data_IF_077190620621
#
_entry.id   IF_077190620621
#
_cell.length_a   1.000
_cell.length_b   1.000
_cell.length_c   1.000
_cell.angle_alpha   90.00
_cell.angle_beta   90.00
_cell.angle_gamma   90.00
#
_symmetry.space_group_name_H-M   'P 1'
#
loop_
_entity.id
_entity.type
_entity.pdbx_description
1 polymer ?
#
# COMPACT_ATOMS: atom_id res chain seq x y z
N UNK A 1 27.87 -98.33 14.29
CA UNK A 1 27.61 -97.10 14.70
C UNK A 1 27.82 -96.05 15.27
N UNK A 2 28.49 -95.27 14.44
CA UNK A 2 29.56 -93.97 14.74
C UNK A 2 30.25 -93.37 13.41
N UNK A 3 30.01 -93.73 12.39
CA UNK A 3 30.29 -92.98 11.26
C UNK A 3 28.92 -91.65 10.54
N UNK A 4 27.69 -92.48 10.97
CA UNK A 4 26.25 -91.63 10.35
C UNK A 4 26.35 -90.63 11.52
N UNK A 5 26.47 -90.72 12.34
CA UNK A 5 25.97 -89.05 13.14
C UNK A 5 27.44 -88.01 12.91
N UNK A 6 28.16 -88.41 12.44
CA UNK A 6 29.58 -86.84 12.22
C UNK A 6 29.37 -86.48 10.58
N UNK A 7 28.37 -86.86 9.77
CA UNK A 7 27.99 -86.53 8.38
C UNK A 7 26.86 -85.58 8.88
N UNK A 8 26.06 -85.55 9.10
CA UNK A 8 24.87 -85.01 9.95
C UNK A 8 25.43 -83.94 10.13
N UNK A 9 26.15 -83.68 11.34
CA UNK A 9 26.54 -82.52 12.03
C UNK A 9 27.17 -81.66 11.00
N UNK A 10 28.36 -81.96 10.25
CA UNK A 10 29.24 -81.45 8.96
C UNK A 10 28.46 -80.38 8.52
N UNK A 11 27.13 -81.62 7.49
CA UNK A 11 26.12 -80.73 6.67
C UNK A 11 25.61 -79.79 7.43
N UNK A 12 25.01 -79.99 8.53
CA UNK A 12 24.35 -78.56 9.15
C UNK A 12 25.45 -77.46 9.55
N UNK A 13 26.33 -77.68 9.72
CA UNK A 13 27.34 -76.60 10.18
C UNK A 13 27.48 -76.18 8.46
N UNK A 14 27.62 -76.54 7.52
CA UNK A 14 28.03 -76.08 6.27
C UNK A 14 26.92 -75.33 5.95
N UNK A 15 25.66 -76.11 5.73
CA UNK A 15 24.23 -75.08 5.47
C UNK A 15 24.12 -74.08 6.42
N UNK A 16 24.46 -73.92 7.94
CA UNK A 16 24.52 -72.61 8.23
C UNK A 16 25.22 -71.67 8.15
N UNK A 17 26.76 -72.11 8.24
CA UNK A 17 27.85 -71.17 7.07
C UNK A 17 27.42 -70.37 6.02
N UNK A 18 27.14 -71.05 4.97
CA UNK A 18 26.36 -70.86 3.91
C UNK A 18 25.44 -69.68 4.09
N UNK A 19 24.51 -70.14 4.96
CA UNK A 19 23.85 -69.09 5.24
C UNK A 19 23.92 -67.84 5.94
N UNK A 20 24.75 -67.78 6.64
CA UNK A 20 25.48 -66.85 7.37
C UNK A 20 26.52 -66.11 6.60
N UNK A 21 27.07 -66.88 5.42
CA UNK A 21 28.04 -66.09 4.46
C UNK A 21 26.94 -65.53 3.43
N UNK A 22 25.91 -65.69 2.61
CA UNK A 22 25.15 -65.46 1.75
C UNK A 22 24.10 -63.88 2.52
N UNK A 23 24.00 -63.74 3.96
CA UNK A 23 23.57 -63.30 4.79
C UNK A 23 24.29 -61.75 4.83
N UNK A 24 25.98 -62.57 5.02
CA UNK A 24 26.90 -61.27 5.30
C UNK A 24 27.42 -60.78 3.93
N UNK A 25 27.62 -61.33 2.64
CA UNK A 25 27.23 -61.03 1.53
C UNK A 25 26.32 -59.80 0.81
N UNK A 26 24.76 -60.15 1.53
CA UNK A 26 23.71 -59.38 1.21
C UNK A 26 23.72 -57.99 1.70
N UNK A 27 24.44 -58.40 3.15
CA UNK A 27 24.72 -56.81 3.86
C UNK A 27 25.79 -55.77 3.30
N UNK A 28 26.84 -56.79 2.51
CA UNK A 28 27.75 -56.10 1.84
C UNK A 28 27.65 -55.31 0.45
N UNK A 29 26.20 -55.58 -0.34
CA UNK A 29 25.48 -55.01 -1.66
C UNK A 29 24.63 -54.37 -1.54
N UNK A 30 23.99 -53.89 0.04
CA UNK A 30 23.14 -52.89 -0.02
C UNK A 30 23.70 -52.13 -0.10
N UNK A 31 23.18 -50.66 -1.18
CA UNK A 31 24.09 -49.36 -1.03
C UNK A 31 23.56 -48.53 0.48
N UNK A 32 24.72 -48.82 1.50
CA UNK A 32 24.73 -47.43 2.46
C UNK A 32 23.96 -46.80 1.89
N UNK A 33 22.41 -46.73 1.79
CA UNK A 33 21.97 -45.11 2.22
C UNK A 33 22.12 -44.42 3.23
N UNK A 34 23.29 -43.75 3.61
CA UNK A 34 23.00 -42.96 4.52
C UNK A 34 22.12 -41.99 4.76
N UNK A 35 21.63 -42.32 5.93
CA UNK A 35 20.60 -41.20 6.17
C UNK A 35 21.04 -40.17 6.63
N UNK A 36 20.07 -39.31 5.83
CA UNK A 36 20.54 -37.70 6.53
C UNK A 36 20.40 -37.90 7.53
N UNK A 37 21.53 -37.08 8.52
CA UNK A 37 21.73 -36.73 9.82
C UNK A 37 20.94 -35.85 10.16
N UNK A 38 20.52 -35.41 11.40
CA UNK A 38 19.63 -35.09 12.31
C UNK A 38 19.79 -33.54 11.63
N UNK A 39 18.56 -32.50 11.47
CA UNK A 39 18.74 -31.08 11.35
C UNK A 39 19.62 -30.39 12.11
N UNK A 40 20.77 -29.21 11.73
CA UNK A 40 21.62 -28.71 12.49
C UNK A 40 23.07 -29.14 12.72
N UNK A 41 23.16 -30.28 12.07
CA UNK A 41 24.88 -31.63 12.09
C UNK A 41 25.11 -31.13 10.33
N UNK A 42 25.95 -30.36 10.16
CA UNK A 42 26.52 -30.16 8.47
C UNK A 42 26.52 -31.51 8.17
N UNK A 43 25.63 -31.94 7.08
CA UNK A 43 25.41 -32.91 6.37
C UNK A 43 26.19 -32.64 5.04
N UNK A 44 27.12 -33.66 4.61
CA UNK A 44 28.03 -33.48 2.90
C UNK A 44 27.90 -32.33 2.10
N UNK A 45 29.23 -32.08 2.31
CA UNK A 45 30.16 -30.87 2.17
C UNK A 45 28.52 -30.60 0.39
N UNK A 46 28.05 -29.43 1.06
CA UNK A 46 26.88 -29.13 -0.13
C UNK A 46 27.14 -28.39 -0.41
N UNK A 47 28.26 -28.13 -1.65
CA UNK A 47 28.75 -27.30 -2.57
C UNK A 47 27.96 -26.34 -3.36
N UNK A 48 26.86 -26.68 -3.48
CA UNK A 48 25.60 -25.84 -4.48
C UNK A 48 26.13 -24.61 -4.21
N UNK A 49 25.84 -23.50 -3.21
CA UNK A 49 26.21 -21.93 -3.05
C UNK A 49 27.82 -21.92 -2.59
N UNK A 50 29.01 -22.72 -3.24
CA UNK A 50 30.57 -22.85 -3.10
C UNK A 50 30.82 -22.52 -4.22
N UNK A 51 29.96 -22.74 -5.69
CA UNK A 51 30.67 -21.91 -6.41
C UNK A 51 31.36 -20.53 -6.79
N UNK A 52 32.21 -20.84 -7.52
CA UNK A 52 33.42 -19.72 -8.01
C UNK A 52 33.98 -19.65 -6.70
N UNK A 53 34.22 -20.35 -6.11
CA UNK A 53 35.28 -19.89 -4.51
C UNK A 53 34.96 -19.11 -3.73
N UNK A 54 33.67 -18.81 -3.92
CA UNK A 54 32.83 -17.90 -2.59
C UNK A 54 33.24 -18.55 -1.57
N UNK A 55 33.06 -18.13 -0.15
CA UNK A 55 33.29 -18.36 1.01
C UNK A 55 32.20 -19.80 1.52
N UNK A 56 32.31 -20.73 2.34
CA UNK A 56 31.57 -21.86 2.21
C UNK A 56 29.96 -21.73 2.78
N UNK A 57 29.27 -21.09 1.90
CA UNK A 57 27.83 -20.82 1.92
C UNK A 57 27.05 -22.45 2.10
N UNK A 58 26.13 -22.96 2.89
CA UNK A 58 25.27 -23.80 2.87
C UNK A 58 23.72 -23.17 2.24
N UNK A 59 23.61 -23.87 1.20
CA UNK A 59 21.94 -23.76 1.20
C UNK A 59 21.42 -24.77 0.60
N UNK A 60 19.57 -24.55 0.79
CA UNK A 60 18.62 -25.29 0.63
C UNK A 60 18.54 -26.04 -1.19
N UNK A 61 18.02 -27.66 -0.84
CA UNK A 61 18.08 -27.78 -2.84
C UNK A 61 17.16 -26.97 -3.34
N UNK A 62 17.13 -26.80 -4.31
CA UNK A 62 16.69 -26.31 -5.72
C UNK A 62 15.29 -27.27 -5.88
N UNK A 63 14.37 -26.82 -5.36
CA UNK A 63 13.07 -27.66 -6.15
C UNK A 63 12.13 -26.71 -6.68
N UNK A 64 11.61 -26.57 -7.65
CA UNK A 64 10.54 -25.57 -8.95
C UNK A 64 9.12 -25.52 -8.20
N UNK A 65 8.61 -27.02 -7.15
CA UNK A 65 7.46 -26.80 -7.16
C UNK A 65 7.52 -26.07 -5.37
N UNK A 66 8.32 -25.52 -5.22
CA UNK A 66 8.62 -24.49 -3.66
C UNK A 66 8.25 -23.26 -4.29
N UNK A 67 8.77 -22.88 -5.47
CA UNK A 67 8.87 -21.43 -5.88
C UNK A 67 7.30 -21.43 -6.29
N UNK A 68 6.98 -19.98 -5.42
CA UNK A 68 5.51 -19.14 -5.31
C UNK A 68 5.50 -18.36 -6.83
N UNK A 69 6.60 -18.39 -7.78
CA UNK A 69 6.39 -17.52 -9.14
C UNK A 69 6.43 -18.55 -10.48
N UNK A 70 5.73 -17.83 -11.23
CA UNK A 70 5.86 -18.39 -12.98
C UNK A 70 6.99 -18.10 -13.94
N UNK A 71 7.45 -16.55 -13.11
CA UNK A 71 8.13 -16.25 -13.69
C UNK A 71 9.86 -15.92 -12.71
N UNK A 72 10.76 -15.76 -13.09
CA UNK A 72 12.26 -15.36 -12.22
C UNK A 72 12.30 -14.69 -11.32
N UNK A 73 11.33 -14.31 -11.00
CA UNK A 73 11.26 -12.88 -9.88
C UNK A 73 9.75 -13.51 -8.60
N UNK A 74 9.87 -13.23 -7.60
CA UNK A 74 8.98 -13.66 -6.87
C UNK A 74 9.28 -12.84 -5.45
N UNK A 75 8.81 -11.31 -5.99
CA UNK A 75 8.53 -10.26 -4.44
C UNK A 75 7.19 -10.22 -3.95
N UNK A 76 7.20 -9.78 -2.48
CA UNK A 76 6.03 -9.20 -1.64
C UNK A 76 5.92 -7.92 -1.22
N UNK A 77 5.52 -6.89 -1.70
CA UNK A 77 5.42 -5.87 -1.13
C UNK A 77 4.22 -5.17 -0.25
N UNK A 78 4.10 -5.25 1.08
CA UNK A 78 3.68 -4.14 1.96
C UNK A 78 3.84 -2.42 1.71
N UNK A 79 2.63 -1.88 1.24
CA UNK A 79 3.14 -0.38 0.85
C UNK A 79 2.01 0.23 1.73
N UNK A 80 2.36 0.74 2.82
CA UNK A 80 1.85 1.32 3.51
C UNK A 80 1.74 3.01 4.02
N UNK A 81 0.68 3.53 3.70
CA UNK A 81 0.14 5.05 3.16
C UNK A 81 -0.58 5.81 4.71
N UNK A 82 0.30 6.63 4.89
CA UNK A 82 -0.07 7.49 6.25
C UNK A 82 -0.61 8.59 5.68
N UNK A 83 -1.67 8.97 5.11
CA UNK A 83 -1.78 10.68 5.01
C UNK A 83 -1.95 11.18 6.52
N UNK A 84 -1.27 12.26 6.81
CA UNK A 84 -0.65 12.84 8.26
C UNK A 84 -1.82 14.24 8.35
N UNK A 85 -1.41 15.48 7.12
CA UNK A 85 -2.66 16.18 6.83
C UNK A 85 -2.74 16.13 5.21
N UNK A 86 -3.89 16.89 4.74
CA UNK A 86 -4.01 17.21 3.19
C UNK A 86 -2.45 17.63 2.71
N UNK A 87 -1.59 18.45 3.31
CA UNK A 87 -0.45 18.54 2.30
C UNK A 87 0.74 17.65 2.21
N UNK A 88 0.62 16.50 3.25
CA UNK A 88 1.81 15.77 3.41
C UNK A 88 1.47 14.42 4.29
N UNK A 89 2.05 13.11 3.27
CA UNK A 89 1.92 11.85 3.24
C UNK A 89 2.88 11.24 3.91
N UNK A 90 3.07 10.23 4.64
CA UNK A 90 3.99 9.27 5.19
C UNK A 90 3.75 8.07 4.53
N UNK A 91 4.88 7.75 3.70
CA UNK A 91 4.62 6.27 3.27
C UNK A 91 5.66 5.07 3.43
N UNK A 92 5.02 4.66 4.13
CA UNK A 92 6.44 3.26 4.24
C UNK A 92 6.13 1.74 2.94
N UNK A 93 7.45 1.44 2.64
CA UNK A 93 7.67 0.22 1.32
C UNK A 93 8.10 -0.63 2.66
N UNK A 94 7.55 -1.92 2.23
CA UNK A 94 8.56 -3.37 2.80
C UNK A 94 8.15 -3.97 2.21
N UNK A 95 9.26 -4.65 1.28
CA UNK A 95 9.50 -5.47 0.22
C UNK A 95 9.87 -6.87 1.04
N UNK A 96 9.69 -8.17 0.62
CA UNK A 96 10.36 -9.52 0.91
C UNK A 96 10.86 -10.11 -0.28
N UNK A 97 11.79 -10.19 -0.56
CA UNK A 97 12.41 -10.83 -1.64
C UNK A 97 12.34 -12.27 -1.46
N UNK A 98 12.00 -12.85 -2.03
CA UNK A 98 12.18 -14.55 -2.28
C UNK A 98 12.80 -15.04 -3.37
N UNK A 99 13.19 -14.24 -4.62
CA UNK A 99 13.49 -14.71 -5.98
C UNK A 99 13.94 -13.19 -7.04
N UNK A 100 15.03 -12.97 -7.06
CA UNK A 100 15.45 -12.21 -8.24
C UNK A 100 16.09 -12.93 -9.71
N UNK A 101 15.71 -12.30 -10.81
CA UNK A 101 16.35 -12.60 -11.73
C UNK A 101 17.80 -12.09 -12.22
N UNK A 102 18.16 -13.64 -12.65
CA UNK A 102 20.16 -13.88 -12.85
C UNK A 102 20.22 -12.41 -13.51
N UNK A 103 19.70 -12.59 -14.40
CA UNK A 103 20.40 -11.11 -15.55
C UNK A 103 20.30 -9.83 -14.32
N UNK A 104 18.97 -9.47 -13.28
CA UNK A 104 19.46 -8.26 -12.59
C UNK A 104 20.94 -8.44 -11.69
N UNK A 105 21.16 -9.80 -11.37
CA UNK A 105 22.21 -10.71 -10.08
C UNK A 105 23.47 -10.46 -11.08
N UNK A 106 23.63 -10.13 -12.17
CA UNK A 106 24.93 -10.44 -12.88
C UNK A 106 25.45 -12.27 -12.92
N UNK A 107 24.19 -13.25 -12.74
CA UNK A 107 24.47 -14.69 -12.35
C UNK A 107 24.00 -15.62 -13.02
N UNK A 108 23.91 -14.96 -14.59
CA UNK A 108 23.63 -15.92 -15.53
C UNK A 108 23.89 -17.39 -15.59
N UNK A 109 25.08 -17.36 -15.17
CA UNK A 109 26.05 -19.18 -15.18
C UNK A 109 25.85 -19.29 -13.93
N UNK A 110 25.10 -18.98 -12.87
CA UNK A 110 24.93 -19.52 -11.56
C UNK A 110 24.57 -21.37 -11.38
N UNK A 111 24.46 -22.29 -11.67
CA UNK A 111 24.46 -23.48 -11.61
C UNK A 111 23.23 -23.47 -9.83
N UNK A 112 22.08 -23.46 -10.20
CA UNK A 112 21.33 -23.80 -9.32
C UNK A 112 21.08 -25.45 -8.84
N UNK A 113 21.33 -26.32 -9.43
CA UNK A 113 21.20 -27.70 -9.52
C UNK A 113 19.75 -28.20 -9.68
N UNK A 114 19.64 -29.29 -8.74
CA UNK A 114 18.29 -29.49 -9.03
C UNK A 114 17.17 -29.86 -10.21
N UNK A 115 15.97 -29.27 -9.99
CA UNK A 115 15.19 -28.92 -11.51
C UNK A 115 14.83 -27.81 -11.90
N UNK A 116 16.33 -27.31 -11.41
CA UNK A 116 16.41 -25.62 -11.67
C UNK A 116 16.65 -25.78 -13.61
N UNK A 117 16.04 -24.47 -13.99
CA UNK A 117 16.34 -24.04 -15.69
C UNK A 117 17.12 -22.88 -15.27
N UNK A 118 17.56 -22.04 -17.03
CA UNK A 118 18.19 -21.15 -16.87
C UNK A 118 17.05 -20.07 -16.72
N UNK A 119 15.87 -20.34 -17.05
CA UNK A 119 14.66 -19.29 -16.71
C UNK A 119 14.19 -19.00 -15.69
N UNK A 120 14.63 -19.81 -14.51
CA UNK A 120 14.29 -19.78 -12.93
C UNK A 120 15.62 -18.67 -12.60
N UNK A 121 14.97 -18.05 -11.44
CA UNK A 121 15.32 -16.64 -10.71
C UNK A 121 16.76 -17.35 -9.61
N UNK A 122 17.34 -16.55 -8.80
CA UNK A 122 17.92 -16.93 -8.36
C UNK A 122 17.28 -16.60 -6.30
N UNK A 123 16.77 -17.96 -5.72
CA UNK A 123 16.69 -18.06 -4.36
C UNK A 123 17.40 -16.70 -3.32
N UNK A 124 16.16 -16.75 -2.34
CA UNK A 124 16.71 -15.91 -1.48
C UNK A 124 18.31 -16.58 -1.18
N UNK A 125 18.02 -17.86 -0.38
CA UNK A 125 19.16 -18.37 0.01
C UNK A 125 20.38 -18.30 -0.68
N UNK A 126 20.47 -18.28 -2.20
CA UNK A 126 21.91 -18.17 -2.58
C UNK A 126 21.98 -16.35 -2.70
N UNK A 127 20.89 -15.74 -3.17
CA UNK A 127 21.61 -14.69 -3.11
C UNK A 127 22.32 -14.51 -1.48
N UNK A 128 22.01 -14.57 -0.83
CA UNK A 128 22.40 -14.36 0.49
C UNK A 128 23.71 -14.68 0.90
N UNK A 129 23.79 -16.02 0.31
CA UNK A 129 25.58 -16.71 -0.09
C UNK A 129 26.44 -16.03 -0.60
N UNK A 130 26.07 -15.21 -1.79
CA UNK A 130 26.66 -14.33 -2.94
C UNK A 130 26.43 -12.68 -2.62
N UNK A 131 26.32 -12.50 -1.47
CA UNK A 131 26.00 -11.17 -1.71
C UNK A 131 27.42 -10.15 -1.52
N UNK A 132 28.84 -10.28 -1.18
CA UNK A 132 29.90 -9.88 -1.13
C UNK A 132 30.85 -10.06 -2.70
N UNK A 133 29.99 -11.24 -3.59
CA UNK A 133 30.64 -11.49 -4.67
C UNK A 133 30.72 -10.51 -5.53
N UNK A 134 31.60 -9.99 -5.97
CA UNK A 134 32.22 -8.76 -7.01
C UNK A 134 32.17 -9.61 -8.45
N UNK A 135 30.78 -8.86 -9.49
CA UNK A 135 31.23 -8.93 -10.73
C UNK A 135 31.09 -7.49 -11.08
N UNK A 136 31.50 -7.02 -12.64
CA UNK A 136 31.99 -6.11 -13.35
C UNK A 136 32.25 -4.59 -12.12
N UNK A 137 32.51 -4.82 -11.32
CA UNK A 137 32.96 -3.91 -10.41
C UNK A 137 31.83 -3.30 -9.16
N UNK A 138 30.59 -4.11 -9.33
CA UNK A 138 29.47 -4.18 -8.40
C UNK A 138 29.09 -5.27 -7.47
N UNK A 139 28.98 -5.29 -5.98
CA UNK A 139 28.58 -6.65 -5.40
C UNK A 139 27.24 -6.89 -5.30
N UNK A 140 27.10 -8.08 -5.50
CA UNK A 140 25.37 -8.67 -5.45
C UNK A 140 24.73 -7.47 -4.74
N UNK A 141 24.85 -7.61 -3.48
CA UNK A 141 24.14 -6.85 -2.17
C UNK A 141 24.17 -5.29 -2.98
N UNK A 142 25.00 -4.82 -4.15
CA UNK A 142 24.77 -2.68 -4.51
C UNK A 142 23.52 -3.50 -6.07
N UNK A 143 23.62 -4.13 -6.62
CA UNK A 143 22.82 -4.85 -7.75
C UNK A 143 21.62 -5.11 -6.85
N UNK A 144 21.32 -5.84 -6.08
CA UNK A 144 19.70 -6.11 -5.51
C UNK A 144 19.28 -4.99 -4.61
N UNK A 145 20.06 -4.10 -4.23
CA UNK A 145 19.86 -2.57 -3.35
C UNK A 145 19.22 -1.59 -4.27
N UNK A 146 20.03 -1.85 -5.46
CA UNK A 146 19.88 -1.01 -6.42
C UNK A 146 18.09 -1.04 -7.25
N UNK A 147 18.28 -2.25 -7.33
CA UNK A 147 16.86 -2.58 -7.74
C UNK A 147 16.05 -2.41 -7.08
N UNK A 148 15.93 -3.04 -5.59
CA UNK A 148 14.62 -2.73 -4.39
C UNK A 148 14.66 -1.47 -4.70
N UNK A 149 15.44 -0.57 -4.77
CA UNK A 149 15.29 1.04 -5.00
C UNK A 149 15.25 1.87 -6.21
N UNK A 150 15.03 1.29 -6.87
CA UNK A 150 14.27 1.60 -8.26
C UNK A 150 12.73 1.32 -8.34
N UNK A 151 12.73 0.21 -8.24
CA UNK A 151 11.21 -0.70 -7.92
C UNK A 151 10.24 0.18 -7.02
N UNK A 152 10.92 0.85 -5.78
CA UNK A 152 10.29 1.59 -4.81
C UNK A 152 10.22 2.61 -5.54
N UNK A 153 11.19 3.41 -6.68
CA UNK A 153 10.69 5.06 -7.01
C UNK A 153 9.76 4.90 -7.77
N UNK A 154 10.01 4.04 -8.78
CA UNK A 154 9.12 4.05 -10.02
C UNK A 154 7.31 4.13 -9.14
N UNK A 155 7.39 3.07 -8.20
CA UNK A 155 5.69 3.25 -7.21
C UNK A 155 5.57 4.40 -7.07
N UNK A 156 6.65 5.28 -6.31
CA UNK A 156 6.54 6.85 -5.87
C UNK A 156 6.07 7.90 -6.57
N UNK A 157 6.99 7.86 -8.18
CA UNK A 157 6.51 8.62 -9.06
C UNK A 157 5.35 8.14 -9.52
N UNK A 158 4.70 7.02 -9.89
CA UNK A 158 3.36 6.62 -10.09
C UNK A 158 2.27 7.25 -9.53
N UNK A 159 2.60 8.12 -8.39
CA UNK A 159 1.40 8.15 -7.31
C UNK A 159 1.92 9.77 -6.62
N UNK A 160 3.19 10.48 -6.94
CA UNK A 160 3.57 11.72 -5.81
C UNK A 160 4.53 11.89 -6.51
N UNK A 161 4.47 13.86 -6.66
CA UNK A 161 6.05 14.29 -7.05
C UNK A 161 7.00 13.92 -6.51
N UNK A 162 7.84 12.96 -6.67
CA UNK A 162 8.91 13.21 -5.43
C UNK A 162 10.45 13.69 -5.55
N UNK A 163 11.32 14.42 -5.07
CA UNK A 163 12.40 14.80 -4.99
C UNK A 163 13.75 14.63 -4.11
N UNK A 164 13.56 13.52 -3.48
CA UNK A 164 14.44 13.14 -2.21
C UNK A 164 14.93 11.83 -2.20
N UNK A 165 16.06 11.39 -1.80
CA UNK A 165 16.81 9.90 -1.43
C UNK A 165 16.16 9.49 -0.65
N UNK A 166 15.97 7.76 -0.37
CA UNK A 166 15.02 6.96 1.04
C UNK A 166 16.54 6.41 1.63
N UNK A 167 16.23 5.89 2.84
CA UNK A 167 16.80 5.48 3.31
C UNK A 167 16.17 3.81 3.91
N UNK A 168 16.84 3.17 2.67
CA UNK A 168 16.33 1.62 2.63
C UNK A 168 17.28 0.80 3.64
N UNK A 169 16.78 -0.37 4.72
CA UNK A 169 17.29 -0.48 5.50
C UNK A 169 16.67 -1.94 5.37
N UNK A 170 17.52 -2.96 6.22
CA UNK A 170 17.11 -4.14 6.17
C UNK A 170 16.07 -4.86 7.59
N UNK A 171 15.04 -5.35 7.31
CA UNK A 171 14.30 -5.72 8.33
C UNK A 171 13.98 -7.25 8.25
N UNK A 172 13.64 -7.86 9.50
CA UNK A 172 13.62 -9.09 10.38
C UNK A 172 12.07 -9.41 10.20
N UNK A 173 11.38 -8.67 9.97
CA UNK A 173 9.99 -8.97 9.70
C UNK A 173 8.71 -8.04 8.81
N UNK A 174 7.96 -8.45 7.91
CA UNK A 174 6.82 -7.83 7.64
C UNK A 174 5.86 -7.82 7.80
N UNK A 175 4.62 -7.19 8.12
CA UNK A 175 3.24 -7.24 8.90
C UNK A 175 2.72 -7.02 7.23
N UNK A 176 1.84 -8.02 6.86
CA UNK A 176 1.19 -7.91 5.80
C UNK A 176 -0.18 -7.69 6.55
N UNK A 177 -1.75 -6.97 5.82
CA UNK A 177 -2.86 -6.69 6.39
C UNK A 177 -4.17 -7.63 5.95
N UNK A 178 -3.64 -8.54 4.52
CA UNK A 178 -4.21 -9.48 4.56
C UNK A 178 -3.73 -11.36 4.75
N UNK A 179 -2.84 -11.29 5.30
CA UNK A 179 -1.25 -13.22 5.35
C UNK A 179 -0.45 -12.69 6.36
N UNK A 180 -0.49 -13.94 7.17
CA UNK A 180 0.35 -13.48 8.45
C UNK A 180 1.85 -13.34 8.54
N UNK A 181 2.14 -12.85 9.27
CA UNK A 181 3.51 -11.94 9.16
C UNK A 181 4.38 -12.75 9.13
N UNK A 182 5.45 -12.35 7.97
CA UNK A 182 6.64 -12.54 7.33
C UNK A 182 7.55 -12.40 7.51
N UNK A 183 8.50 -13.28 8.65
CA UNK A 183 10.00 -13.41 8.78
C UNK A 183 10.85 -13.39 7.88
N UNK A 184 11.87 -12.80 8.24
CA UNK A 184 12.50 -12.07 7.32
C UNK A 184 14.67 -12.88 7.90
N UNK A 185 15.52 -12.75 7.06
CA UNK A 185 16.62 -13.07 7.79
C UNK A 185 17.85 -12.30 6.33
N UNK A 186 18.58 -11.76 6.98
CA UNK A 186 20.06 -11.49 6.37
C UNK A 186 21.28 -12.17 6.48
N UNK A 187 20.89 -12.74 7.55
CA UNK A 187 22.17 -13.96 7.41
C UNK A 187 22.07 -15.06 6.95
N UNK A 188 23.20 -15.48 6.06
CA UNK A 188 23.53 -16.19 5.24
C UNK A 188 24.07 -17.47 6.10
N UNK A 189 23.31 -17.76 7.66
CA UNK A 189 23.96 -18.74 8.72
C UNK A 189 23.27 -19.17 9.47
N UNK A 190 21.94 -18.73 8.83
CA UNK A 190 20.52 -19.50 10.40
C UNK A 190 19.07 -19.61 9.02
N UNK A 191 19.58 -20.33 7.79
CA UNK A 191 18.90 -19.77 6.88
C UNK A 191 18.05 -21.33 5.76
N UNK A 192 19.69 -22.25 6.03
CA UNK A 192 19.08 -23.44 5.34
C UNK A 192 18.78 -24.41 6.48
N UNK A 193 18.17 -25.47 6.17
CA UNK A 193 17.87 -26.41 6.99
C UNK A 193 19.17 -27.29 7.63
N UNK A 194 20.22 -27.38 6.75
CA UNK A 194 21.35 -27.53 7.83
C UNK A 194 22.25 -26.89 8.69
N UNK A 195 21.88 -26.07 8.34
CA UNK A 195 22.70 -24.59 9.58
C UNK A 195 22.08 -24.35 10.31
N UNK A 196 20.39 -24.80 11.08
CA UNK A 196 19.20 -24.22 11.70
C UNK A 196 18.26 -25.50 11.47
N UNK A 197 18.10 -26.13 13.12
CA UNK A 197 16.89 -27.11 13.40
C UNK A 197 16.11 -25.80 13.16
N UNK A 198 14.44 -26.83 12.87
CA UNK A 198 13.64 -26.21 12.65
C UNK A 198 13.09 -25.63 11.10
N UNK A 199 14.28 -25.52 10.60
CA UNK A 199 13.84 -24.97 8.97
C UNK A 199 13.59 -26.09 8.32
N UNK A 200 12.97 -25.34 6.87
CA UNK A 200 12.28 -26.30 5.74
C UNK A 200 13.61 -26.29 5.11
N UNK A 201 13.58 -27.20 4.24
CA UNK A 201 14.54 -27.03 2.93
C UNK A 201 13.65 -26.36 1.97
N UNK A 202 13.79 -25.58 1.73
CA UNK A 202 13.08 -24.15 0.95
C UNK A 202 14.24 -22.90 0.69
N UNK A 203 14.61 -22.82 -0.65
CA UNK A 203 15.91 -21.87 -0.68
C UNK A 203 15.22 -20.63 -1.22
N UNK A 204 14.09 -20.61 -1.53
CA UNK A 204 12.82 -19.22 -1.32
C UNK A 204 12.88 -18.88 0.38
N UNK A 205 12.68 -19.22 1.25
CA UNK A 205 12.46 -19.18 2.40
C UNK A 205 13.36 -19.57 3.65
N UNK A 206 14.00 -18.54 4.44
CA UNK A 206 12.56 -16.95 4.55
C UNK A 206 13.45 -16.21 3.30
N UNK A 207 12.76 -15.35 3.37
CA UNK A 207 13.32 -14.18 2.61
C UNK A 207 14.20 -12.83 3.18
N UNK A 208 14.61 -12.20 1.58
CA UNK A 208 15.50 -10.97 2.41
C UNK A 208 14.64 -10.12 2.88
N UNK A 209 14.55 -9.49 3.55
CA UNK A 209 13.43 -7.63 3.46
C UNK A 209 14.29 -6.76 3.65
N UNK A 210 13.23 -5.92 3.11
CA UNK A 210 13.69 -4.38 3.49
C UNK A 210 12.63 -3.29 3.39
N UNK A 211 13.06 -2.30 4.25
CA UNK A 211 12.37 -1.16 4.19
C UNK A 211 12.46 0.19 4.54
N UNK A 212 11.66 1.23 3.60
CA UNK A 212 12.01 2.04 2.85
C UNK A 212 10.86 3.08 3.82
N UNK A 213 11.21 4.45 4.60
CA UNK A 213 10.32 5.42 4.74
C UNK A 213 10.36 7.07 3.94
N UNK A 214 9.27 7.55 3.30
CA UNK A 214 9.40 8.22 2.98
C UNK A 214 8.42 9.19 3.69
N UNK A 215 8.44 10.42 2.92
CA UNK A 215 7.99 11.42 3.56
C UNK A 215 7.42 12.41 2.35
N UNK A 216 6.57 12.59 1.56
CA UNK A 216 5.84 12.89 0.57
C UNK A 216 4.83 14.40 0.44
N UNK A 217 4.93 14.84 -0.29
CA UNK A 217 3.25 16.03 -0.67
C UNK A 217 2.85 15.53 -1.45
N UNK A 218 1.70 15.90 -1.17
CA UNK A 218 0.77 15.29 -1.99
C UNK A 218 0.66 16.31 -2.79
N UNK A 219 -0.35 16.18 -4.33
CA UNK A 219 -0.80 16.95 -5.32
C UNK A 219 -2.20 17.39 -4.73
N UNK A 220 -3.22 18.39 -4.61
CA UNK A 220 -4.22 18.51 -4.17
C UNK A 220 -5.17 17.96 -5.50
N UNK A 221 -4.78 17.86 -6.67
CA UNK A 221 -5.42 16.93 -7.91
C UNK A 221 -5.75 15.43 -7.11
N UNK A 222 -5.23 14.60 -6.33
CA UNK A 222 -5.19 13.55 -6.05
C UNK A 222 -6.76 13.76 -4.61
N UNK A 223 -7.01 14.97 -4.48
CA UNK A 223 -7.88 15.06 -3.51
C UNK A 223 -9.45 15.89 -4.15
N UNK A 224 -9.16 16.26 -5.94
CA UNK A 224 -10.02 17.11 -6.37
C UNK A 224 -10.25 18.06 -6.36
N UNK A 225 -9.33 19.18 -5.74
CA UNK A 225 -8.99 20.35 -5.31
C UNK A 225 -8.00 20.73 -6.68
N UNK A 226 -9.18 21.89 -7.31
CA UNK A 226 -8.26 22.47 -8.28
C UNK A 226 -7.11 23.41 -7.67
N UNK A 227 -5.67 23.51 -8.47
CA UNK A 227 -4.77 24.31 -8.14
C UNK A 227 -5.08 25.24 -7.10
N UNK A 228 -4.42 24.91 -5.80
CA UNK A 228 -5.06 25.22 -4.53
C UNK A 228 -3.65 26.20 -4.03
N UNK A 229 -3.92 27.45 -4.04
CA UNK A 229 -3.03 28.72 -3.75
C UNK A 229 -2.85 28.72 -1.82
N UNK A 230 -3.55 28.26 -1.38
CA UNK A 230 -3.61 28.05 0.06
C UNK A 230 -3.31 26.89 0.80
N UNK A 231 -4.03 26.89 2.13
CA UNK A 231 -3.92 25.89 3.38
C UNK A 231 -4.63 25.02 3.44
N UNK A 232 -4.62 23.49 2.35
CA UNK A 232 -5.29 22.43 1.82
C UNK A 232 -5.59 21.65 3.14
N UNK A 233 -4.95 21.07 4.04
CA UNK A 233 -5.25 20.82 5.40
C UNK A 233 -7.02 21.96 6.18
N UNK A 234 -6.49 23.10 5.85
CA UNK A 234 -7.86 23.94 6.51
C UNK A 234 -8.71 23.90 5.70
N UNK A 235 -8.87 23.57 4.47
CA UNK A 235 -10.23 23.34 3.52
C UNK A 235 -10.51 22.10 3.51
N UNK A 236 -9.81 20.93 3.74
CA UNK A 236 -10.24 19.30 3.62
C UNK A 236 -11.05 19.73 5.36
N UNK A 237 -10.30 20.33 6.99
CA UNK A 237 -11.07 19.99 7.85
C UNK A 237 -11.87 20.86 7.57
N UNK A 238 -12.98 21.41 7.24
CA UNK A 238 -13.66 22.41 7.23
C UNK A 238 -14.75 22.16 6.55
N UNK A 239 -14.16 21.36 5.63
CA UNK A 239 -16.06 20.86 4.44
C UNK A 239 -15.90 19.30 5.29
N UNK A 240 -14.99 18.49 5.65
CA UNK A 240 -15.71 17.88 6.70
C UNK A 240 -16.00 17.76 7.48
N UNK A 241 -15.83 18.91 8.58
CA UNK A 241 -16.88 19.23 9.79
C UNK A 241 -18.31 19.90 9.51
N UNK A 242 -18.31 20.85 7.74
CA UNK A 242 -19.44 21.11 7.75
C UNK A 242 -20.30 19.58 7.10
N UNK A 243 -19.70 18.55 7.24
CA UNK A 243 -20.45 17.13 7.02
C UNK A 243 -19.81 16.65 5.52
N UNK A 244 -19.02 17.39 4.93
CA UNK A 244 -18.77 16.95 3.48
C UNK A 244 -18.25 16.12 3.72
N UNK A 245 -18.05 15.07 2.71
CA UNK A 245 -17.01 14.58 1.88
C UNK A 245 -15.94 14.35 0.86
N UNK A 246 -15.14 13.44 1.04
CA UNK A 246 -14.05 14.02 -0.46
C UNK A 246 -13.82 12.43 -1.14
N UNK A 247 -13.27 12.45 -1.79
CA UNK A 247 -13.07 11.63 -2.62
C UNK A 247 -11.36 11.32 -2.84
N UNK A 248 -10.46 10.45 -2.53
CA UNK A 248 -9.33 9.96 -2.99
C UNK A 248 -8.79 9.24 -3.56
N UNK A 249 -7.83 9.04 -4.30
CA UNK A 249 -7.33 7.87 -5.40
C UNK A 249 -5.95 7.86 -5.71
N UNK A 250 -5.23 6.40 -5.46
CA UNK A 250 -4.11 5.67 -5.39
C UNK A 250 -4.00 4.65 -5.61
N UNK A 251 -3.01 4.62 -7.07
CA UNK A 251 -2.54 3.98 -7.53
C UNK A 251 -2.19 2.36 -7.02
N UNK A 252 -1.25 1.46 -7.32
CA UNK A 252 -1.16 0.54 -6.98
C UNK A 252 -0.59 -0.60 -8.10
N UNK A 253 0.49 -0.66 -8.49
CA UNK A 253 0.49 -1.32 -9.59
C UNK A 253 1.95 -2.76 -8.88
N UNK A 254 1.43 -4.12 -9.70
CA UNK A 254 2.02 -5.36 -9.78
C UNK A 254 2.95 -6.21 -10.59
N UNK A 255 3.91 -5.69 -10.57
CA UNK A 255 4.93 -6.69 -11.94
C UNK A 255 4.89 -8.23 -12.07
N UNK A 256 4.85 -8.78 -13.07
CA UNK A 256 5.01 -10.27 -13.07
C UNK A 256 6.25 -10.84 -12.07
N UNK A 257 4.87 -11.58 -11.30
CA UNK A 257 5.98 -12.51 -9.57
C UNK A 257 6.15 -11.64 -9.30
N UNK A 258 5.46 -10.52 -9.18
CA UNK A 258 5.14 -9.41 -7.84
C UNK A 258 3.58 -9.85 -7.03
N UNK A 259 3.60 -9.60 -5.56
CA UNK A 259 2.37 -9.27 -5.01
C UNK A 259 2.49 -7.84 -4.21
N UNK A 260 1.38 -7.53 -4.44
CA UNK A 260 1.32 -5.62 -3.97
C UNK A 260 0.25 -5.81 -2.79
N UNK A 261 0.30 -5.30 -1.63
CA UNK A 261 -0.74 -4.45 -0.77
C UNK A 261 -0.33 -3.00 -0.34
N UNK A 262 -1.07 -2.79 -1.02
CA UNK A 262 -1.37 -0.99 -0.79
C UNK A 262 -2.61 -0.63 0.55
N UNK A 263 -2.03 -0.10 1.74
CA UNK A 263 -2.88 0.24 2.62
C UNK A 263 -2.69 1.69 3.05
N UNK A 264 -4.01 1.92 2.59
CA UNK A 264 -4.13 4.17 3.20
C UNK A 264 -5.23 4.37 4.34
N UNK A 265 -4.08 4.54 5.30
CA UNK A 265 -5.09 5.69 5.95
C UNK A 265 -4.93 6.76 5.83
N UNK A 266 -6.49 7.57 6.60
CA UNK A 266 -6.89 8.78 6.38
C UNK A 266 -6.24 9.72 7.22
N UNK A 267 -6.05 10.93 7.26
CA UNK A 267 -6.20 11.64 8.16
C UNK A 267 -6.20 11.60 9.57
N UNK A 268 -5.78 11.78 11.26
CA UNK A 268 -6.42 11.91 12.25
C UNK A 268 -7.98 11.96 12.39
N UNK A 269 -8.33 13.18 11.72
CA UNK A 269 -9.33 13.84 12.22
C UNK A 269 -10.47 13.00 11.04
N UNK A 270 -10.71 12.53 10.15
CA UNK A 270 -11.15 12.02 9.42
C UNK A 270 -11.12 10.38 9.09
N UNK A 271 -12.05 9.58 8.39
CA UNK A 271 -12.17 8.06 8.53
C UNK A 271 -12.79 8.05 7.06
N UNK A 272 -12.62 7.07 6.75
CA UNK A 272 -12.72 6.29 5.13
C UNK A 272 -14.50 5.89 5.87
N UNK A 273 -15.28 5.77 4.79
CA UNK A 273 -16.55 5.38 4.63
C UNK A 273 -17.08 4.32 3.33
N UNK A 274 -16.34 4.87 2.23
CA UNK A 274 -16.80 4.30 0.88
C UNK A 274 -15.32 4.28 0.55
N UNK A 275 -15.51 2.86 -0.07
CA UNK A 275 -14.26 2.13 -1.54
C UNK A 275 -14.62 1.35 -2.30
N UNK A 276 -14.19 1.96 -3.29
CA UNK A 276 -14.85 1.25 -4.61
C UNK A 276 -14.34 0.40 -5.24
N UNK A 277 -14.72 -0.89 -5.22
CA UNK A 277 -14.23 -2.21 -6.27
C UNK A 277 -13.13 -2.15 -6.85
N UNK A 278 -11.90 -2.63 -6.52
CA UNK A 278 -11.57 -4.43 -6.16
C UNK A 278 -11.03 -3.59 -4.58
N UNK A 279 -11.28 -2.61 -4.00
CA UNK A 279 -10.69 -1.91 -2.98
C UNK A 279 -11.65 -2.41 -1.82
N UNK A 280 -10.96 -2.64 -0.39
CA UNK A 280 -11.61 -3.36 0.91
C UNK A 280 -11.54 -2.34 1.69
N UNK A 281 -12.66 -1.80 2.63
CA UNK A 281 -12.65 -1.00 3.46
C UNK A 281 -12.45 -1.97 5.21
N UNK A 282 -11.39 -1.57 5.56
CA UNK A 282 -10.70 -2.32 6.83
C UNK A 282 -11.21 -1.18 8.39
N UNK A 283 -11.11 -2.22 9.72
CA UNK A 283 -11.40 -0.78 10.74
C UNK A 283 -10.45 -0.93 11.62
N UNK A 284 -9.56 -0.76 11.92
CA UNK A 284 -8.74 -0.53 13.02
C UNK A 284 -9.12 0.28 14.25
N UNK A 285 -9.35 -0.66 15.27
CA UNK A 285 -9.48 -0.45 16.80
C UNK A 285 -8.39 0.01 17.61
N UNK A 286 -8.83 1.47 18.30
CA UNK A 286 -7.16 1.94 18.56
C UNK A 286 -7.99 2.17 20.41
N UNK A 287 -7.09 1.61 21.28
CA UNK A 287 -7.76 1.41 22.75
C UNK A 287 -7.69 2.71 22.87
N UNK A 288 -9.05 3.57 23.67
CA UNK A 288 -9.14 4.67 24.07
C UNK A 288 -9.54 6.10 22.88
N UNK A 289 -9.56 5.13 21.99
CA UNK A 289 -9.44 6.37 20.15
C UNK A 289 -10.46 6.00 19.76
N UNK A 290 -11.11 6.34 19.01
CA UNK A 290 -12.58 6.53 17.99
C UNK A 290 -12.00 5.11 17.07
N UNK A 291 -12.09 4.36 16.72
CA UNK A 291 -12.10 3.19 15.87
C UNK A 291 -12.21 4.18 13.96
N UNK A 292 -11.17 3.77 13.61
CA UNK A 292 -10.54 4.59 12.36
C UNK A 292 -10.75 3.63 11.12
N UNK A 293 -11.49 3.75 10.24
CA UNK A 293 -11.96 3.03 9.21
C UNK A 293 -10.64 3.79 8.00
N UNK A 294 -10.33 2.13 6.83
CA UNK A 294 -8.58 2.61 6.04
C UNK A 294 -9.46 1.63 4.75
N UNK A 295 -8.43 2.31 3.55
CA UNK A 295 -8.55 1.67 2.24
C UNK A 295 -7.54 0.50 2.37
N UNK A 296 -7.93 -0.86 1.70
CA UNK A 296 -6.57 -1.63 1.38
C UNK A 296 -7.29 -1.93 -0.02
N UNK A 297 -6.14 -2.64 -1.05
CA UNK A 297 -6.00 -3.21 -2.26
C UNK A 297 -4.87 -3.73 -2.13
N UNK A 298 -5.27 -4.99 -2.64
CA UNK A 298 -4.30 -6.40 -3.04
C UNK A 298 -4.32 -6.18 -4.39
N UNK A 299 -3.07 -6.67 -5.13
CA UNK A 299 -2.20 -7.09 -6.35
C UNK A 299 -1.91 -8.15 -6.33
N UNK A 300 -2.35 -9.12 -6.90
CA UNK A 300 -1.67 -10.43 -7.29
C UNK A 300 -1.51 -11.22 -8.66
N UNK A 301 -0.13 -10.39 -8.85
CA UNK A 301 0.42 -11.15 -10.05
C UNK A 301 1.46 -12.11 -9.88
N UNK A 302 1.65 -13.26 -8.79
CA UNK A 302 2.56 -14.01 -8.76
C UNK A 302 2.76 -14.74 -10.19
N UNK A 303 1.49 -15.44 -10.41
CA UNK A 303 1.48 -16.66 -11.10
C UNK A 303 1.50 -15.79 -12.79
N UNK A 304 2.23 -14.81 -13.04
CA UNK A 304 1.56 -14.50 -14.39
C UNK A 304 2.52 -15.10 -15.83
N UNK A 305 1.50 -15.19 -16.72
CA UNK A 305 2.25 -16.25 -18.24
C UNK A 305 3.46 -15.33 -18.92
N UNK A 306 3.36 -14.37 -18.54
CA UNK A 306 4.07 -13.34 -19.61
C UNK A 306 4.16 -11.80 -18.94
N UNK A 307 5.96 -11.77 -19.12
CA UNK A 307 6.85 -10.47 -18.39
C UNK A 307 6.36 -9.27 -18.91
N UNK A 308 5.18 -9.00 -19.52
CA UNK A 308 5.09 -7.80 -20.14
C UNK A 308 3.70 -7.37 -19.09
N UNK A 309 2.67 -8.22 -18.31
CA UNK A 309 1.48 -8.67 -17.99
C UNK A 309 0.93 -7.92 -16.60
N UNK A 310 1.78 -6.97 -16.62
CA UNK A 310 1.44 -5.50 -15.04
C UNK A 310 0.12 -5.73 -14.80
N UNK A 311 -0.05 -5.64 -13.73
CA UNK A 311 -1.97 -5.85 -12.94
C UNK A 311 -1.26 -3.97 -12.51
N UNK A 312 -2.37 -2.81 -12.71
CA UNK A 312 -2.59 -1.95 -12.38
C UNK A 312 -3.49 -1.70 -12.10
N UNK A 313 -4.44 -1.12 -10.34
CA UNK A 313 -5.32 -0.28 -10.36
C UNK A 313 -4.91 0.54 -9.15
N UNK A 314 -6.56 1.39 -9.12
CA UNK A 314 -6.69 2.18 -8.34
C UNK A 314 -7.67 1.82 -7.17
N UNK A 315 -7.13 2.77 -5.62
CA UNK A 315 -7.65 2.26 -4.66
C UNK A 315 -8.67 3.81 -4.22
N UNK A 316 -10.19 3.66 -5.03
CA UNK A 316 -10.63 4.65 -4.46
C UNK A 316 -11.16 4.64 -3.16
N UNK A 317 -11.37 5.69 -2.49
CA UNK A 317 -12.06 5.83 -1.50
C UNK A 317 -12.53 6.96 -1.06
N UNK A 318 -13.91 7.15 -0.13
CA UNK A 318 -14.41 8.47 0.24
C UNK A 318 -14.36 8.65 1.75
N UNK A 319 -13.56 9.52 2.23
CA UNK A 319 -13.47 10.16 3.35
C UNK A 319 -14.37 11.27 4.06
N UNK A 320 -14.96 10.84 5.09
CA UNK A 320 -15.80 12.04 6.15
C UNK A 320 -15.22 12.15 7.57
N UNK A 321 -15.80 13.02 8.35
CA UNK A 321 -15.35 13.34 9.45
C UNK A 321 -15.42 12.15 10.74
N UNK A 322 -14.14 11.98 11.13
CA UNK A 322 -13.87 10.81 11.98
C UNK A 322 -14.90 10.54 13.54
N UNK A 323 -15.17 11.99 13.90
CA UNK A 323 -16.02 12.30 14.70
C UNK A 323 -17.54 13.29 14.49
N UNK A 324 -18.37 12.69 14.04
CA UNK A 324 -20.04 13.08 13.92
C UNK A 324 -20.28 13.82 15.00
N UNK A 325 -19.62 14.17 16.41
CA UNK A 325 -19.99 15.02 17.78
C UNK A 325 -19.55 16.70 16.93
N UNK A 326 -18.30 16.51 16.38
CA UNK A 326 -17.75 17.62 16.06
C UNK A 326 -18.26 17.74 14.35
N UNK A 327 -18.77 17.45 13.98
CA UNK A 327 -20.09 17.79 12.94
C UNK A 327 -20.59 19.00 13.20
N UNK A 328 -20.59 20.07 12.31
CA UNK A 328 -21.65 20.95 12.17
C UNK A 328 -22.96 20.66 11.76
N UNK A 329 -23.98 21.14 13.11
CA UNK A 329 -25.26 21.04 13.58
C UNK A 329 -26.04 22.22 13.38
N UNK A 330 -26.98 22.69 11.81
CA UNK A 330 -27.67 23.61 11.99
C UNK A 330 -28.71 23.20 12.81
N UNK A 331 -29.34 24.38 13.75
CA UNK A 331 -30.59 24.16 14.04
C UNK A 331 -31.79 24.63 13.19
N UNK A 332 -32.46 23.64 13.09
CA UNK A 332 -34.07 24.06 12.08
C UNK A 332 -34.21 25.38 12.32
N UNK A 333 -34.46 26.07 12.84
CA UNK A 333 -34.84 27.26 13.31
C UNK A 333 -33.91 28.31 13.09
N UNK A 334 -32.64 27.81 12.90
CA UNK A 334 -31.97 29.29 12.38
C UNK A 334 -32.13 29.34 10.57
N UNK A 335 -32.59 30.57 10.14
CA UNK A 335 -32.01 30.99 8.98
C UNK A 335 -31.47 30.68 8.06
N UNK A 336 -31.30 29.93 6.83
CA UNK A 336 -30.20 30.10 5.69
C UNK A 336 -30.24 31.72 5.53
N UNK A 337 -30.59 32.74 5.32
CA UNK A 337 -30.40 34.11 4.76
C UNK A 337 -31.62 34.54 5.81
N UNK A 338 -30.90 35.65 6.11
CA UNK A 338 -31.85 36.87 6.89
C UNK A 338 -31.44 38.19 6.28
N UNK A 339 -32.74 39.42 6.02
CA UNK A 339 -32.45 40.48 5.06
C UNK A 339 -32.57 41.30 6.69
N UNK A 340 -32.17 42.26 6.70
CA UNK A 340 -32.42 43.67 7.07
C UNK A 340 -32.50 44.80 6.25
N UNK A 341 -33.83 45.47 6.34
CA UNK A 341 -33.97 46.37 5.59
C UNK A 341 -34.20 48.22 5.89
N UNK A 342 -33.16 48.94 6.36
CA UNK A 342 -33.28 50.01 6.67
C UNK A 342 -33.54 50.82 5.84
N UNK A 343 -35.55 51.84 6.14
CA UNK A 343 -35.64 52.58 5.53
C UNK A 343 -35.43 54.45 5.69
N UNK A 344 -34.61 54.92 5.42
CA UNK A 344 -34.41 56.45 5.41
C UNK A 344 -35.23 57.23 4.88
N UNK A 345 -36.26 57.74 5.36
CA UNK A 345 -37.24 58.47 5.06
C UNK A 345 -37.43 60.11 5.93
N UNK A 346 -36.23 60.53 6.03
CA UNK A 346 -35.92 61.96 6.54
C UNK A 346 -36.51 62.73 5.51
N UNK A 347 -35.60 62.45 4.57
CA UNK A 347 -36.00 63.69 3.26
C UNK A 347 -37.38 62.90 2.51
N UNK A 348 -38.31 64.07 2.61
CA UNK A 348 -39.68 62.91 1.79
C UNK A 348 -39.58 63.24 0.12
N UNK A 349 -38.03 63.57 -0.06
CA UNK A 349 -37.80 64.21 -1.57
C UNK A 349 -36.95 63.29 -2.14
N UNK A 350 -35.80 62.55 -1.30
CA UNK A 350 -34.88 61.22 -1.22
C UNK A 350 -34.95 60.10 -0.34
N UNK A 351 -36.02 59.67 -0.63
CA UNK A 351 -36.01 58.13 0.55
C UNK A 351 -34.37 57.47 0.09
N UNK A 352 -33.99 56.92 0.93
CA UNK A 352 -33.01 56.08 0.73
C UNK A 352 -33.54 54.49 1.64
N UNK A 353 -33.61 53.65 0.76
CA UNK A 353 -33.62 52.00 1.17
C UNK A 353 -32.28 51.42 1.07
N UNK A 354 -31.95 50.80 2.00
CA UNK A 354 -30.69 49.85 1.85
C UNK A 354 -31.08 48.72 2.88
N UNK A 355 -30.80 47.63 1.71
CA UNK A 355 -31.11 46.45 2.78
C UNK A 355 -29.62 45.68 2.87
N UNK A 356 -30.16 44.75 3.74
CA UNK A 356 -28.21 44.42 4.08
C UNK A 356 -28.82 42.52 4.58
N UNK A 357 -28.15 41.97 3.13
CA UNK A 357 -28.50 40.70 2.76
C UNK A 357 -27.17 39.65 3.87
N UNK A 358 -27.68 38.90 5.06
CA UNK A 358 -26.65 38.26 5.57
C UNK A 358 -27.05 36.56 5.55
N UNK A 359 -26.29 36.02 4.89
CA UNK A 359 -26.33 34.85 4.53
C UNK A 359 -25.17 33.82 6.11
N UNK A 360 -26.12 32.86 6.13
CA UNK A 360 -26.02 32.23 7.67
C UNK A 360 -25.11 30.70 6.56
N UNK A 361 -26.23 29.69 5.87
CA UNK A 361 -25.56 28.88 5.32
C UNK A 361 -26.51 28.55 3.87
N UNK A 362 -25.84 28.18 3.22
CA UNK A 362 -26.51 27.07 1.65
C UNK A 362 -26.54 25.68 1.95
N UNK A 363 -27.76 25.01 1.42
CA UNK A 363 -27.39 23.75 1.14
C UNK A 363 -27.40 23.36 -0.62
N UNK A 364 -26.71 22.05 -0.81
CA UNK A 364 -26.63 21.90 -1.96
C UNK A 364 -27.49 22.29 -2.94
N UNK A 365 -28.43 21.98 -2.75
CA UNK A 365 -29.73 22.37 -3.76
C UNK A 365 -29.85 23.35 -4.14
N UNK A 366 -29.52 24.69 -3.25
CA UNK A 366 -29.19 25.64 -3.60
C UNK A 366 -28.24 26.20 -4.43
N UNK A 367 -27.01 25.36 -3.86
CA UNK A 367 -25.93 25.80 -4.55
C UNK A 367 -25.90 25.42 -6.36
N UNK A 368 -26.42 24.20 -6.52
CA UNK A 368 -26.74 23.37 -7.69
C UNK A 368 -27.36 24.17 -8.93
N UNK A 369 -28.67 25.03 -8.00
CA UNK A 369 -29.51 26.18 -8.46
C UNK A 369 -28.35 27.09 -9.35
N UNK A 370 -27.37 27.67 -8.20
CA UNK A 370 -26.93 28.60 -8.78
C UNK A 370 -25.60 28.37 -9.39
N UNK A 371 -25.77 27.32 -9.80
CA UNK A 371 -24.66 26.82 -10.60
C UNK A 371 -22.93 27.27 -9.82
N UNK A 372 -22.93 27.25 -8.45
CA UNK A 372 -21.49 27.48 -8.07
C UNK A 372 -20.90 26.03 -7.62
N UNK A 373 -19.68 26.01 -8.21
CA UNK A 373 -19.15 24.62 -8.79
C UNK A 373 -17.44 24.65 -7.90
N UNK A 374 -17.66 24.17 -7.00
CA UNK A 374 -16.02 24.12 -6.09
C UNK A 374 -15.50 22.86 -6.08
N UNK A 375 -15.51 22.11 -6.77
CA UNK A 375 -14.80 21.23 -7.08
C UNK A 375 -14.31 20.38 -8.68
N UNK A 376 -14.09 19.13 -8.68
CA UNK A 376 -13.77 18.35 -10.51
C UNK A 376 -15.20 16.76 -9.28
N UNK A 377 -15.84 16.93 -9.25
CA UNK A 377 -17.25 15.96 -8.78
C UNK A 377 -16.59 14.99 -7.84
N UNK A 378 -15.18 15.21 -6.99
CA UNK A 378 -14.45 14.19 -6.53
C UNK A 378 -14.72 14.69 -4.98
N UNK A 379 -15.34 15.99 -4.56
CA UNK A 379 -16.22 16.12 -3.43
C UNK A 379 -17.69 16.37 -3.55
N UNK A 380 -18.09 16.34 -1.94
CA UNK A 380 -19.42 16.39 -1.91
C UNK A 380 -19.55 17.59 -0.27
N UNK A 381 -20.20 18.43 -0.70
CA UNK A 381 -20.50 19.56 0.12
C UNK A 381 -22.20 19.51 0.39
N UNK A 382 -22.66 18.89 1.44
CA UNK A 382 -24.25 19.07 1.52
C UNK A 382 -24.67 20.26 2.01
N UNK A 383 -23.56 21.36 2.65
CA UNK A 383 -24.45 22.59 3.41
C UNK A 383 -22.66 23.66 3.72
N UNK A 384 -22.85 24.78 3.08
CA UNK A 384 -21.73 25.74 3.50
C UNK A 384 -22.14 27.19 3.94
N UNK A 385 -21.46 26.96 5.09
CA UNK A 385 -21.72 28.33 5.98
C UNK A 385 -21.14 29.27 5.44
N UNK A 386 -21.47 30.55 6.35
CA UNK A 386 -20.58 31.75 5.98
C UNK A 386 -19.20 31.63 6.23
N UNK A 387 -18.93 30.97 7.41
CA UNK A 387 -17.23 30.90 7.34
C UNK A 387 -16.34 30.06 6.48
N UNK A 388 -17.44 28.84 6.19
CA UNK A 388 -16.72 27.91 4.84
C UNK A 388 -16.71 29.22 3.41
N UNK A 389 -17.86 30.00 3.03
CA UNK A 389 -18.22 30.57 2.26
C UNK A 389 -16.51 31.69 1.80
N UNK A 390 -16.31 31.87 3.27
CA UNK A 390 -14.75 32.58 3.34
C UNK A 390 -13.59 32.03 3.77
N UNK A 391 -13.73 30.87 4.36
CA UNK A 391 -12.57 29.77 3.93
C UNK A 391 -12.22 29.64 2.34
N UNK A 392 -12.84 29.41 1.33
CA UNK A 392 -13.05 29.10 0.42
C UNK A 392 -12.42 30.22 -0.67
N UNK A 393 -13.09 31.57 -0.41
CA UNK A 393 -12.79 33.07 -1.33
C UNK A 393 -11.10 33.44 -0.52
N UNK A 394 -10.77 32.83 0.44
CA UNK A 394 -8.97 33.11 0.93
C UNK A 394 -8.11 32.04 0.70
N UNK A 395 -8.82 30.95 0.84
CA UNK A 395 -7.74 29.42 0.08
C UNK A 395 -7.62 29.06 -1.26
N UNK A 396 -8.70 29.05 -2.13
CA UNK A 396 -8.82 29.04 -3.25
C UNK A 396 -9.10 30.02 -4.03
N UNK A 397 -8.84 31.33 -3.93
CA UNK A 397 -9.60 32.51 -4.74
C UNK A 397 -10.24 32.24 -5.88
N UNK A 398 -11.72 31.34 -5.14
CA UNK A 398 -12.13 31.62 -5.92
C UNK A 398 -13.27 32.74 -6.38
N UNK A 399 -13.76 32.68 -7.67
CA UNK A 399 -14.93 33.38 -7.90
C UNK A 399 -16.23 33.78 -7.19
N UNK A 400 -16.54 34.33 -6.19
CA UNK A 400 -17.84 34.22 -5.35
C UNK A 400 -18.92 35.09 -6.10
N UNK A 401 -18.67 35.25 -7.47
CA UNK A 401 -19.51 36.02 -8.19
C UNK A 401 -20.74 35.67 -8.97
N UNK A 402 -21.22 33.80 -8.83
CA UNK A 402 -22.14 33.11 -9.24
C UNK A 402 -22.93 33.29 -7.76
N UNK A 403 -22.40 33.31 -6.14
CA UNK A 403 -22.93 33.15 -5.63
C UNK A 403 -23.74 34.42 -5.07
N UNK A 404 -23.13 35.73 -5.67
CA UNK A 404 -23.97 36.90 -5.82
C UNK A 404 -25.04 37.05 -6.29
N UNK A 405 -24.61 36.18 -7.56
CA UNK A 405 -25.96 36.34 -9.12
C UNK A 405 -26.99 35.68 -8.28
N UNK A 406 -26.67 34.05 -8.06
CA UNK A 406 -27.76 33.67 -7.22
C UNK A 406 -28.99 34.10 -6.71
N UNK A 407 -28.66 34.65 -6.01
CA UNK A 407 -29.68 36.07 -5.45
C UNK A 407 -30.72 36.70 -6.16
N UNK A 408 -32.01 36.03 -5.64
CA UNK A 408 -32.92 36.34 -6.59
C UNK A 408 -33.41 38.24 -6.62
N UNK A 409 -32.64 39.03 -7.01
CA UNK A 409 -32.88 40.53 -6.54
C UNK A 409 -33.91 41.22 -7.53
N UNK A 410 -34.45 41.03 -8.46
CA UNK A 410 -35.61 41.34 -9.27
C UNK A 410 -36.58 41.27 -8.93
N UNK A 411 -36.67 39.30 -7.85
CA UNK A 411 -38.41 38.96 -7.82
C UNK A 411 -38.15 39.48 -6.01
N UNK A 412 -37.22 40.54 -5.40
CA UNK A 412 -36.95 40.64 -4.23
C UNK A 412 -37.52 42.21 -5.03
N UNK A 413 -37.14 42.96 -5.82
CA UNK A 413 -37.57 44.37 -5.88
C UNK A 413 -38.73 45.00 -6.56
N UNK A 414 -39.10 43.61 -7.20
CA UNK A 414 -40.74 43.49 -7.19
C UNK A 414 -41.76 43.18 -5.94
N UNK A 415 -41.43 42.37 -5.34
CA UNK A 415 -41.60 42.28 -4.11
C UNK A 415 -41.70 42.71 -2.96
N UNK A 416 -41.02 44.14 -3.07
CA UNK A 416 -41.13 45.07 -2.16
C UNK A 416 -41.58 46.55 -2.59
N UNK A 417 -41.50 46.66 -4.42
CA UNK A 417 -42.74 47.21 -5.11
C UNK A 417 -43.90 47.28 -4.98
N UNK A 418 -44.21 46.01 -5.06
CA UNK A 418 -45.95 45.65 -4.70
C UNK A 418 -46.29 45.55 -2.75
N UNK A 419 -45.23 45.50 -2.11
CA UNK A 419 -45.77 46.10 -0.89
C UNK A 419 -45.43 47.55 -0.61
N UNK A 420 -45.04 48.23 -1.05
CA UNK A 420 -44.88 49.25 -0.58
C UNK A 420 -46.07 50.43 -1.58
N UNK A 421 -46.56 49.76 -2.94
CA UNK A 421 -46.82 50.34 -3.93
C UNK A 421 -46.22 51.57 -5.06
N UNK A 422 -44.94 51.30 -4.57
CA UNK A 422 -43.74 52.39 -5.18
C UNK A 422 -42.99 51.26 -6.03
N UNK A 423 -42.37 52.08 -7.20
CA UNK A 423 -41.31 51.45 -7.62
C UNK A 423 -39.97 51.33 -6.62
N UNK A 424 -39.92 49.84 -6.68
CA UNK A 424 -38.13 50.14 -6.10
C UNK A 424 -37.18 49.20 -6.56
N UNK A 425 -36.12 49.65 -7.21
CA UNK A 425 -35.35 48.39 -8.03
C UNK A 425 -33.87 48.52 -6.65
N UNK A 426 -33.44 47.27 -5.95
CA UNK A 426 -32.61 46.36 -5.63
C UNK A 426 -31.31 46.67 -6.70
N UNK A 427 -30.18 47.05 -6.49
CA UNK A 427 -29.03 46.62 -7.31
C UNK A 427 -27.74 45.43 -7.30
N UNK A 428 -27.66 44.47 -7.42
CA UNK A 428 -26.47 43.34 -7.13
C UNK A 428 -25.55 43.97 -6.52
N UNK A 429 -26.39 42.56 -4.95
CA UNK A 429 -25.04 42.86 -3.62
C UNK A 429 -23.86 42.66 -3.86
N UNK A 430 -22.74 43.36 -3.35
CA UNK A 430 -21.69 43.04 -3.11
C UNK A 430 -21.14 42.62 -1.66
N UNK A 431 -19.96 41.84 -1.89
CA UNK A 431 -19.56 41.72 -0.56
C UNK A 431 -18.97 42.88 0.58
N UNK A 432 -19.35 42.41 1.67
CA UNK A 432 -19.11 43.84 2.73
C UNK A 432 -17.28 43.87 3.22
#
# INVERSE_FOLDING_TARGET
MQDGFRLMVDDFLQLIMQRIAVLLVLLLISPVYSASPPPGEPDVENDICSTWNSQSGICDDYQSALDGSSISEWIKSSIVLNVVDADSVSLTISTAVHELSRSDLDLEDLDLEGDSSLEDGVPADYIRNYLDFERNGFTIEERMVSLIQTNMREYIEDNFDYTEESLLNTISSIDFSSTENLQCTYDNSQDSIDEANGRANDPFNPPICFRGVFILTMDPSNLGIKDNTGDLDRIIRGLLIMGGDVESSFNAKALPGHYVELTVFPPDYSTAFEIDSPGILFTKNIQNQKSQKYGHLSLDNTQSEDLNSDISESLIMRIQNRDSSTALLIDNQQPSLSIDVLIDARDSSNTEIQMILSLHHLDSDTLDNWLVDFDDDKMNLPIITSDGIRMLDYELEEDLSPLLQGIPIEGISEGFSDLFGTEINFFQPTFA
#
